data_IF_172338865277
#
_entry.id   IF_172338865277
#
_cell.length_a   1.000
_cell.length_b   1.000
_cell.length_c   1.000
_cell.angle_alpha   90.00
_cell.angle_beta   90.00
_cell.angle_gamma   90.00
#
_symmetry.space_group_name_H-M   'P 1'
#
loop_
_entity.id
_entity.type
_entity.pdbx_description
1 polymer ?
#
# COMPACT_ATOMS: atom_id res chain seq x y z
N UNK A 1 30.31 -25.31 1.66
CA UNK A 1 29.11 -26.18 2.60
C UNK A 1 28.11 -25.11 2.28
N UNK A 2 27.27 -25.05 1.22
CA UNK A 2 26.11 -23.49 1.20
C UNK A 2 25.06 -24.27 2.27
N UNK A 3 25.00 -23.25 2.78
CA UNK A 3 23.40 -23.17 3.84
C UNK A 3 22.19 -22.86 3.33
N UNK A 4 21.88 -23.87 2.55
CA UNK A 4 20.19 -23.27 1.86
C UNK A 4 19.18 -22.75 3.23
N UNK A 5 18.76 -21.25 3.06
CA UNK A 5 18.21 -20.77 3.61
C UNK A 5 16.67 -21.22 3.57
N UNK A 6 16.65 -22.27 4.17
CA UNK A 6 15.33 -23.18 4.34
C UNK A 6 14.06 -21.96 4.43
N UNK A 7 13.24 -21.79 3.51
CA UNK A 7 11.91 -20.99 3.28
C UNK A 7 11.21 -21.81 4.26
N UNK A 8 11.05 -20.90 5.34
CA UNK A 8 9.94 -21.54 6.25
C UNK A 8 8.43 -21.15 5.18
N UNK A 9 7.53 -21.98 5.31
CA UNK A 9 5.68 -21.29 4.78
C UNK A 9 5.25 -20.25 6.24
N UNK A 10 4.85 -19.03 5.53
CA UNK A 10 3.83 -18.58 6.59
C UNK A 10 3.16 -19.31 7.46
N UNK A 11 2.79 -18.65 8.86
CA UNK A 11 2.21 -19.72 9.78
C UNK A 11 0.98 -20.01 9.24
N UNK A 12 0.66 -21.01 8.92
CA UNK A 12 -0.74 -21.17 9.24
C UNK A 12 -2.23 -20.47 9.10
N UNK A 13 -2.95 -19.98 8.60
CA UNK A 13 -3.89 -19.12 8.65
C UNK A 13 -4.62 -19.34 9.78
N UNK A 14 -5.30 -18.86 10.75
CA UNK A 14 -5.80 -18.31 11.90
C UNK A 14 -7.24 -18.48 10.87
N UNK A 15 -8.32 -19.22 11.48
CA UNK A 15 -9.26 -19.69 11.25
C UNK A 15 -10.08 -18.02 10.21
N UNK A 16 -10.53 -18.90 8.98
CA UNK A 16 -10.93 -17.65 8.10
C UNK A 16 -12.01 -16.52 9.15
N UNK A 17 -12.39 -17.01 9.69
CA UNK A 17 -13.36 -15.67 10.37
C UNK A 17 -12.59 -14.84 11.33
N UNK A 18 -11.63 -14.90 12.11
CA UNK A 18 -10.63 -14.22 12.31
C UNK A 18 -10.61 -12.53 12.23
N UNK A 19 -10.35 -13.00 10.41
CA UNK A 19 -9.91 -11.60 9.71
C UNK A 19 -10.90 -10.62 9.08
N UNK A 20 -12.45 -11.44 9.46
CA UNK A 20 -13.25 -10.88 8.36
C UNK A 20 -14.00 -9.54 9.06
N UNK A 21 -14.38 -8.28 8.23
CA UNK A 21 -14.29 -7.00 9.14
C UNK A 21 -13.56 -6.41 9.51
N UNK A 22 -11.94 -6.88 8.86
CA UNK A 22 -10.86 -6.40 9.10
C UNK A 22 -10.32 -6.03 8.30
N UNK A 23 -8.81 -5.00 8.57
CA UNK A 23 -8.41 -3.99 7.35
C UNK A 23 -6.49 -5.01 7.23
N UNK A 24 -5.89 -4.91 6.80
CA UNK A 24 -4.31 -5.66 6.63
C UNK A 24 -4.08 -4.20 6.02
N UNK A 25 -3.46 -3.28 7.16
CA UNK A 25 -2.79 -2.21 6.95
C UNK A 25 -1.67 -3.03 6.38
N UNK A 26 -1.02 -2.40 5.23
CA UNK A 26 0.57 -2.47 4.47
C UNK A 26 1.27 -1.19 4.69
N UNK A 27 2.32 -1.44 5.20
CA UNK A 27 2.88 -0.49 5.58
C UNK A 27 4.71 -0.49 5.01
N UNK A 28 4.85 -0.03 3.42
CA UNK A 28 6.24 0.04 2.70
C UNK A 28 7.20 0.59 3.75
N UNK A 29 8.25 0.31 3.96
CA UNK A 29 9.13 0.79 4.66
C UNK A 29 10.61 0.97 4.36
N UNK A 30 11.23 2.38 4.12
CA UNK A 30 12.10 2.27 3.68
C UNK A 30 13.21 3.50 4.29
N UNK A 31 14.27 3.34 4.83
CA UNK A 31 14.99 4.28 6.29
C UNK A 31 14.20 5.43 6.64
N UNK A 32 13.53 4.89 7.49
CA UNK A 32 12.26 5.84 8.02
C UNK A 32 12.80 5.15 9.91
N UNK A 33 13.56 4.78 10.45
CA UNK A 33 14.21 4.85 11.89
C UNK A 33 13.90 5.66 12.98
N UNK A 34 13.46 6.84 12.22
CA UNK A 34 13.57 8.13 12.96
C UNK A 34 11.99 8.07 13.48
N UNK A 35 10.77 7.71 12.64
CA UNK A 35 9.53 7.42 12.87
C UNK A 35 8.86 6.30 12.62
N UNK A 36 9.52 5.22 12.63
CA UNK A 36 9.07 4.15 13.04
C UNK A 36 8.15 3.72 14.13
N UNK A 37 8.31 4.26 15.45
CA UNK A 37 7.78 3.37 16.62
C UNK A 37 6.94 4.60 16.58
N UNK A 38 6.64 6.14 16.28
CA UNK A 38 5.64 6.91 16.09
C UNK A 38 4.81 6.57 15.53
N UNK A 39 4.93 6.26 13.87
CA UNK A 39 4.31 5.75 12.83
C UNK A 39 3.36 3.95 13.81
N UNK A 40 4.17 2.98 14.20
CA UNK A 40 2.88 1.71 15.04
C UNK A 40 2.41 2.47 16.20
N UNK A 41 2.49 3.05 17.16
CA UNK A 41 2.02 3.62 18.21
C UNK A 41 0.89 4.55 17.68
N UNK A 42 1.16 5.51 16.61
CA UNK A 42 0.03 5.53 16.01
C UNK A 42 -1.08 4.77 14.78
N UNK A 43 -0.71 3.73 14.56
CA UNK A 43 -1.08 2.41 13.81
C UNK A 43 -2.33 1.75 14.86
N UNK A 44 -1.65 1.34 16.10
CA UNK A 44 -2.34 0.68 17.32
C UNK A 44 -3.16 1.45 17.73
N UNK A 45 -3.42 3.28 17.93
CA UNK A 45 -4.29 3.57 18.52
C UNK A 45 -5.72 3.71 17.44
N UNK A 46 -5.34 3.50 16.61
CA UNK A 46 -6.90 3.63 15.64
C UNK A 46 -7.54 2.54 15.69
N UNK A 47 -8.71 2.71 16.58
CA UNK A 47 -9.89 2.05 16.86
C UNK A 47 -10.32 0.61 15.79
N UNK A 48 -9.85 0.59 14.71
CA UNK A 48 -10.18 -0.48 13.44
C UNK A 48 -9.38 -1.47 14.07
N UNK A 49 -10.10 -3.10 13.84
CA UNK A 49 -9.42 -4.34 14.04
C UNK A 49 -8.57 -4.22 12.93
N UNK A 50 -7.44 -4.59 12.87
CA UNK A 50 -6.45 -4.67 11.68
C UNK A 50 -5.74 -5.75 11.87
N UNK A 51 -4.69 -6.07 10.75
CA UNK A 51 -3.11 -6.55 10.94
C UNK A 51 -2.05 -5.53 10.20
N UNK A 52 -0.91 -5.60 10.49
CA UNK A 52 -0.15 -4.77 10.24
C UNK A 52 1.10 -5.85 9.12
N UNK A 53 1.33 -5.19 8.09
CA UNK A 53 2.26 -6.04 7.51
C UNK A 53 3.45 -4.95 6.95
N UNK A 54 4.68 -4.87 7.92
CA UNK A 54 5.18 -4.26 7.61
C UNK A 54 6.14 -4.71 6.20
N UNK A 55 6.96 -4.10 5.09
CA UNK A 55 7.78 -4.72 4.68
C UNK A 55 9.01 -3.69 4.54
N UNK A 56 10.34 -3.63 5.31
CA UNK A 56 11.30 -3.18 4.53
C UNK A 56 11.73 -3.61 3.33
N UNK A 57 12.04 -2.70 2.47
CA UNK A 57 12.16 -2.48 1.08
C UNK A 57 14.29 -2.36 1.30
N UNK A 58 14.71 -3.14 1.89
CA UNK A 58 16.38 -2.92 2.17
C UNK A 58 17.00 -1.61 2.99
N UNK A 59 16.49 -1.35 3.96
CA UNK A 59 16.70 0.01 5.07
C UNK A 59 18.16 -0.60 5.51
N UNK A 60 19.11 0.65 5.55
CA UNK A 60 20.30 0.87 5.76
C UNK A 60 20.51 1.92 7.17
N UNK A 61 19.64 2.49 7.53
CA UNK A 61 19.42 3.80 8.59
C UNK A 61 19.58 2.96 9.92
N UNK A 62 19.20 2.12 10.25
CA UNK A 62 19.08 1.30 11.30
C UNK A 62 16.99 1.03 11.65
N UNK A 63 16.43 1.52 10.64
CA UNK A 63 15.13 0.83 10.69
C UNK A 63 14.86 -0.59 10.56
N UNK A 64 15.91 -1.77 10.02
CA UNK A 64 15.85 -2.97 9.87
C UNK A 64 15.71 -3.86 11.41
N UNK A 65 16.83 -3.04 11.77
CA UNK A 65 17.33 -3.42 13.18
C UNK A 65 15.88 -3.16 14.09
N UNK A 66 15.51 -1.90 14.25
CA UNK A 66 14.01 -1.77 15.02
C UNK A 66 13.26 -2.82 14.48
N UNK A 67 12.73 -3.00 13.26
CA UNK A 67 11.86 -4.09 12.68
C UNK A 67 12.28 -5.22 13.21
N UNK A 68 13.46 -6.11 13.42
CA UNK A 68 13.81 -7.51 13.91
C UNK A 68 13.48 -7.33 15.41
N UNK A 69 13.55 -6.66 16.17
CA UNK A 69 13.65 -6.14 17.97
C UNK A 69 11.88 -6.04 18.26
N UNK A 70 11.12 -6.02 17.14
CA UNK A 70 9.82 -5.78 17.63
C UNK A 70 9.19 -7.10 18.28
N UNK A 71 8.89 -6.87 19.11
CA UNK A 71 7.49 -8.19 19.56
C UNK A 71 6.76 -8.86 18.93
N UNK A 72 7.24 -10.47 18.86
CA UNK A 72 6.12 -11.17 18.37
C UNK A 72 4.79 -10.99 19.00
N UNK A 73 4.11 -10.94 17.75
CA UNK A 73 2.55 -10.97 17.75
C UNK A 73 1.57 -11.28 16.20
N UNK A 74 0.11 -11.70 16.66
CA UNK A 74 -0.05 -12.20 16.11
C UNK A 74 -0.86 -11.50 14.66
N UNK A 75 -0.57 -9.94 15.12
CA UNK A 75 -1.14 -9.16 14.33
C UNK A 75 -0.17 -8.30 13.45
N UNK A 76 0.93 -8.41 13.80
CA UNK A 76 1.91 -7.64 12.91
C UNK A 76 2.75 -8.62 12.18
N UNK A 77 3.03 -8.52 10.94
CA UNK A 77 3.66 -9.37 9.64
C UNK A 77 5.08 -8.68 9.35
N UNK A 78 5.91 -8.95 10.00
CA UNK A 78 7.71 -7.92 9.28
C UNK A 78 8.25 -9.07 8.29
N UNK A 79 8.80 -8.61 6.93
CA UNK A 79 9.35 -9.42 6.02
C UNK A 79 10.32 -7.90 5.21
N UNK A 80 11.36 -8.95 5.04
CA UNK A 80 12.58 -8.18 4.58
C UNK A 80 13.29 -8.38 3.28
N UNK A 81 12.92 -6.90 2.07
CA UNK A 81 13.93 -7.42 0.84
C UNK A 81 15.22 -7.45 1.26
N UNK A 82 16.07 -8.14 0.50
CA UNK A 82 17.82 -8.12 0.44
C UNK A 82 18.23 -6.59 0.14
N UNK A 83 17.33 -6.15 -0.85
CA UNK A 83 17.70 -4.86 -1.37
C UNK A 83 16.22 -4.20 -1.95
N UNK A 84 16.50 -2.82 -1.79
CA UNK A 84 15.80 -2.07 -2.77
C UNK A 84 15.07 -2.35 -3.83
N UNK A 85 13.80 -2.44 -3.97
CA UNK A 85 12.97 -2.85 -4.57
C UNK A 85 11.63 -1.86 -4.99
N UNK A 86 11.65 -0.77 -4.25
CA UNK A 86 10.97 0.04 -4.44
C UNK A 86 9.07 -0.07 -3.72
N UNK A 87 8.77 1.06 -3.61
CA UNK A 87 7.88 0.69 -2.85
C UNK A 87 6.12 0.25 -2.87
N UNK A 88 6.23 0.26 -4.75
CA UNK A 88 5.25 -1.21 -5.31
C UNK A 88 5.36 -2.43 -5.28
N UNK A 89 6.57 -2.96 -5.09
CA UNK A 89 7.36 -3.94 -4.85
C UNK A 89 7.27 -4.38 -3.60
N UNK A 90 7.33 -3.77 -2.73
CA UNK A 90 7.16 -3.69 -0.81
C UNK A 90 5.47 -3.28 -0.88
N UNK A 91 4.66 -3.18 -1.47
CA UNK A 91 3.08 -3.57 -1.92
C UNK A 91 2.85 -4.53 -1.99
N UNK A 92 3.07 -5.28 -3.43
CA UNK A 92 3.21 -5.79 -4.17
C UNK A 92 3.66 -7.19 -3.09
N UNK A 93 4.44 -7.54 -2.20
CA UNK A 93 5.29 -8.68 -1.14
C UNK A 93 4.04 -8.64 -0.43
N UNK A 94 3.95 -7.43 0.08
CA UNK A 94 2.75 -7.22 1.58
C UNK A 94 1.68 -8.31 1.19
N UNK A 95 1.02 -8.26 -0.14
CA UNK A 95 -0.39 -8.40 -0.24
C UNK A 95 0.05 -9.73 -0.47
N UNK A 96 0.73 -10.77 -0.44
CA UNK A 96 0.64 -11.78 -0.52
C UNK A 96 0.39 -12.64 0.91
N UNK A 97 0.73 -11.84 2.05
CA UNK A 97 0.69 -11.79 3.18
C UNK A 97 -0.76 -11.27 3.97
N UNK A 98 -1.54 -10.59 2.83
CA UNK A 98 -2.63 -9.90 3.45
C UNK A 98 -3.84 -10.99 3.85
N UNK A 99 -4.38 -11.09 5.38
CA UNK A 99 -5.57 -11.96 5.39
C UNK A 99 -6.69 -11.53 5.62
N UNK A 100 -7.09 -9.75 5.88
CA UNK A 100 -7.89 -9.05 6.14
C UNK A 100 -8.92 -8.93 5.10
N UNK A 101 -10.10 -8.77 5.08
CA UNK A 101 -11.37 -8.83 4.08
C UNK A 101 -10.77 -7.18 3.56
N UNK A 102 -10.09 -6.70 3.67
CA UNK A 102 -9.60 -4.98 3.40
C UNK A 102 -8.44 -4.81 3.32
N UNK A 103 -7.53 -4.64 2.70
CA UNK A 103 -6.45 -3.29 2.13
C UNK A 103 -6.48 -1.97 2.37
N UNK A 104 -5.50 -1.57 3.03
CA UNK A 104 -4.96 -0.26 3.26
C UNK A 104 -3.47 0.13 3.48
N UNK A 105 -3.61 0.86 2.28
CA UNK A 105 -1.34 1.66 2.02
C UNK A 105 -1.47 2.38 3.16
N UNK A 106 -0.36 2.23 4.73
CA UNK A 106 -0.28 3.26 4.86
C UNK A 106 1.42 3.51 4.41
N UNK A 107 1.70 5.02 4.24
CA UNK A 107 3.25 5.19 3.83
C UNK A 107 3.87 5.58 5.70
N UNK A 108 5.09 5.01 5.43
CA UNK A 108 5.94 5.40 6.89
C UNK A 108 6.40 6.65 7.38
N UNK A 109 6.02 7.48 6.67
CA UNK A 109 6.36 9.07 6.61
C UNK A 109 5.56 9.64 7.57
N UNK A 110 4.99 9.21 8.25
CA UNK A 110 3.80 10.24 9.32
C UNK A 110 3.08 11.42 8.53
N UNK A 111 3.00 11.49 7.11
CA UNK A 111 2.11 12.44 6.20
C UNK A 111 0.59 12.23 6.26
N UNK A 112 0.54 11.14 6.91
CA UNK A 112 -1.02 10.04 6.55
C UNK A 112 -1.58 9.79 8.14
N UNK A 113 -2.82 10.30 8.81
CA UNK A 113 -2.64 9.56 9.77
C UNK A 113 -3.97 9.04 10.13
N UNK A 114 -3.63 7.73 11.15
CA UNK A 114 -4.36 6.23 11.01
C UNK A 114 -5.81 6.64 11.97
N UNK A 115 -5.75 7.63 12.49
CA UNK A 115 -7.07 8.06 13.05
C UNK A 115 -8.22 8.53 11.35
N UNK A 116 -7.64 8.06 10.41
CA UNK A 116 -8.60 8.51 9.71
C UNK A 116 -8.77 6.78 8.93
N UNK A 117 -8.45 6.05 9.55
CA UNK A 117 -8.98 4.85 9.07
C UNK A 117 -10.13 4.12 9.17
N UNK A 118 -11.35 4.93 10.19
CA UNK A 118 -12.60 4.52 10.31
C UNK A 118 -13.31 4.99 9.02
N UNK A 119 -13.28 6.25 8.16
CA UNK A 119 -13.64 6.92 7.29
C UNK A 119 -13.80 6.23 5.96
N UNK A 120 -12.28 6.00 5.93
CA UNK A 120 -11.82 4.89 4.65
C UNK A 120 -12.88 3.82 5.20
N UNK A 121 -12.93 3.18 6.11
CA UNK A 121 -13.83 1.55 5.80
C UNK A 121 -15.05 1.52 5.80
N UNK A 122 -15.55 2.60 6.95
CA UNK A 122 -16.96 2.84 6.84
C UNK A 122 -17.85 2.48 5.51
N UNK A 123 -17.16 2.80 4.26
CA UNK A 123 -18.40 2.82 3.09
C UNK A 123 -18.34 1.19 2.80
N UNK A 124 -16.73 0.64 2.58
CA UNK A 124 -16.58 -0.49 1.94
C UNK A 124 -17.15 -2.15 3.28
N UNK A 125 -17.47 -1.46 4.62
CA UNK A 125 -18.06 -1.96 5.89
C UNK A 125 -19.45 -2.33 5.30
N UNK A 126 -20.01 -0.67 5.15
CA UNK A 126 -22.00 -0.65 4.89
C UNK A 126 -21.91 -1.27 3.75
N UNK A 127 -21.12 -2.23 2.43
CA UNK A 127 -20.93 -2.95 1.31
C UNK A 127 -21.40 -1.75 0.20
N UNK A 128 -20.88 -0.42 0.43
CA UNK A 128 -21.74 1.21 -0.67
C UNK A 128 -20.50 1.01 -1.64
N UNK A 129 -19.55 0.55 -0.87
CA UNK A 129 -17.88 0.44 -1.92
C UNK A 129 -17.37 -0.68 -1.94
N UNK A 130 -16.41 -0.68 -2.67
CA UNK A 130 -15.55 -1.62 -2.85
C UNK A 130 -14.23 -1.21 -2.74
N UNK A 131 -14.08 0.00 -3.31
CA UNK A 131 -12.71 1.13 -3.50
C UNK A 131 -12.98 2.47 -2.83
N UNK A 132 -12.22 3.00 -1.55
CA UNK A 132 -12.39 4.49 -1.29
C UNK A 132 -10.93 4.75 -1.07
N UNK A 133 -11.39 5.95 -1.55
CA UNK A 133 -9.75 6.64 -1.63
C UNK A 133 -9.90 7.78 -0.22
N UNK A 134 -8.83 8.13 -0.03
CA UNK A 134 -8.60 9.35 0.92
C UNK A 134 -8.32 10.67 0.37
N UNK A 135 -9.07 11.77 0.24
CA UNK A 135 -8.68 12.94 -0.72
C UNK A 135 -7.75 14.51 0.55
N UNK A 136 -7.02 14.18 0.06
CA UNK A 136 -6.01 15.33 0.94
C UNK A 136 -6.81 16.29 0.53
N UNK A 137 -6.65 17.71 1.48
CA UNK A 137 -6.60 18.60 0.92
C UNK A 137 -6.07 19.44 0.21
N UNK A 138 -6.38 20.73 -0.68
CA UNK A 138 -5.88 21.10 -1.50
C UNK A 138 -4.92 22.20 -1.22
N UNK A 139 -3.43 22.07 -0.82
CA UNK A 139 -2.04 22.44 -0.41
C UNK A 139 -1.32 22.83 -1.09
N UNK A 140 -1.41 24.26 -1.77
CA UNK A 140 -0.13 24.44 -2.63
C UNK A 140 0.93 25.17 -2.16
N UNK A 141 1.34 24.94 -1.16
CA UNK A 141 2.21 25.08 -0.11
C UNK A 141 3.46 24.27 -0.31
N UNK A 142 3.21 23.03 -0.64
CA UNK A 142 4.37 22.02 -1.28
C UNK A 142 5.01 22.08 -2.42
N UNK A 143 4.79 23.37 -3.36
CA UNK A 143 5.47 23.97 -3.95
C UNK A 143 4.61 23.49 -5.52
N UNK A 144 4.09 24.62 -6.20
CA UNK A 144 3.10 25.01 -7.58
C UNK A 144 3.32 23.21 -8.45
N UNK A 145 4.66 23.08 -8.67
CA UNK A 145 5.33 21.91 -9.36
C UNK A 145 4.54 20.78 -9.20
N UNK A 146 4.82 20.30 -7.82
CA UNK A 146 3.98 19.12 -7.25
C UNK A 146 2.71 18.86 -7.32
N UNK A 147 2.19 20.13 -6.96
CA UNK A 147 0.40 20.17 -6.77
C UNK A 147 -0.43 20.16 -8.40
N UNK A 148 0.31 21.04 -9.52
CA UNK A 148 0.00 20.90 -10.47
C UNK A 148 0.49 19.32 -11.58
N UNK A 149 1.49 18.94 -10.51
CA UNK A 149 1.35 17.51 -11.44
C UNK A 149 0.52 16.19 -11.06
N UNK A 150 -0.06 16.70 -9.42
CA UNK A 150 -0.99 15.90 -9.37
C UNK A 150 -2.42 16.07 -9.66
N UNK A 151 -2.31 17.64 -9.60
CA UNK A 151 -4.01 17.61 -10.58
C UNK A 151 -3.76 17.19 -12.23
N UNK A 152 -2.48 17.34 -12.65
CA UNK A 152 -2.84 16.56 -14.06
C UNK A 152 -2.67 15.25 -14.07
N UNK A 153 -2.32 14.51 -13.20
CA UNK A 153 -2.32 13.14 -13.38
C UNK A 153 -3.85 12.95 -12.91
N UNK A 154 -4.67 13.75 -11.48
CA UNK A 154 -6.18 13.24 -11.74
C UNK A 154 -6.93 13.51 -12.44
N UNK A 155 -6.59 14.54 -13.62
CA UNK A 155 -7.69 15.25 -14.70
C UNK A 155 -6.88 13.65 -15.76
N UNK A 156 -5.65 13.30 -15.95
CA UNK A 156 -5.43 12.20 -17.05
C UNK A 156 -6.32 10.97 -16.96
N UNK A 157 -6.41 10.62 -15.72
CA UNK A 157 -6.97 9.16 -14.82
C UNK A 157 -8.34 9.81 -15.29
N UNK A 158 -8.91 10.70 -15.39
CA UNK A 158 -10.65 11.12 -15.25
C UNK A 158 -10.78 11.40 -16.72
N UNK A 159 -9.73 11.31 -17.70
CA UNK A 159 -10.45 11.35 -18.65
C UNK A 159 -10.20 10.28 -19.77
N UNK A 160 -9.12 8.95 -19.14
CA UNK A 160 -9.03 7.86 -19.95
C UNK A 160 -9.80 6.76 -19.07
N UNK A 161 -10.30 7.03 -18.03
CA UNK A 161 -11.28 5.87 -16.75
C UNK A 161 -12.37 6.48 -16.62
N UNK A 162 -13.03 7.55 -16.59
CA UNK A 162 -14.02 8.01 -16.15
C UNK A 162 -14.14 7.80 -14.61
N UNK A 163 -12.77 8.21 -14.11
CA UNK A 163 -13.10 7.76 -12.32
C UNK A 163 -13.37 8.48 -11.36
N UNK A 164 -13.98 9.77 -11.88
CA UNK A 164 -14.49 10.65 -11.13
C UNK A 164 -13.70 11.01 -9.50
N UNK A 165 -12.58 11.31 -9.60
CA UNK A 165 -11.83 11.29 -8.72
C UNK A 165 -11.29 12.72 -8.62
N UNK A 166 -10.64 13.07 -7.09
CA UNK A 166 -10.25 14.27 -7.15
C UNK A 166 -8.86 14.20 -6.46
N UNK A 167 -7.97 13.20 -6.02
CA UNK A 167 -6.50 12.86 -5.37
C UNK A 167 -6.25 11.57 -5.88
N UNK A 168 -5.78 11.40 -7.13
CA UNK A 168 -5.30 10.02 -7.53
C UNK A 168 -3.78 9.71 -6.91
N UNK A 169 -3.13 10.53 -6.71
CA UNK A 169 -1.87 10.45 -6.08
C UNK A 169 -1.82 9.95 -4.32
N UNK A 170 -2.92 9.99 -3.83
CA UNK A 170 -3.15 9.77 -2.44
C UNK A 170 -2.61 8.31 -2.40
N UNK A 171 -2.07 8.37 -1.03
CA UNK A 171 -1.63 6.58 -0.84
C UNK A 171 -3.16 6.27 -0.01
N UNK A 172 -3.49 6.62 0.70
CA UNK A 172 -4.81 6.40 1.34
C UNK A 172 -5.88 5.77 0.42
N UNK A 173 -5.68 4.15 -0.09
CA UNK A 173 -6.52 3.41 -0.77
C UNK A 173 -7.00 2.06 -0.21
N UNK A 174 -7.90 2.03 0.61
CA UNK A 174 -8.87 1.25 1.16
C UNK A 174 -9.23 -0.08 0.03
N UNK A 175 -9.17 -0.93 0.18
CA UNK A 175 -9.52 -1.69 -1.38
C UNK A 175 -10.29 -3.08 -0.85
N UNK A 176 -11.05 -3.53 -1.38
CA UNK A 176 -11.64 -4.83 -0.67
C UNK A 176 -10.72 -6.10 -1.18
N UNK A 177 -10.03 -6.87 -0.79
CA UNK A 177 -8.63 -7.66 -0.83
C UNK A 177 -8.83 -8.51 -1.84
N UNK A 178 -10.21 -9.29 -2.25
CA UNK A 178 -10.24 -10.14 -3.09
C UNK A 178 -10.01 -9.43 -4.40
N UNK A 179 -10.44 -8.13 -4.67
CA UNK A 179 -10.36 -7.27 -6.16
C UNK A 179 -8.76 -7.29 -6.35
N UNK A 180 -7.72 -6.46 -5.39
CA UNK A 180 -6.66 -6.78 -5.31
C UNK A 180 -5.43 -8.36 -5.64
N UNK A 181 -6.24 -9.12 -4.90
CA UNK A 181 -5.56 -10.53 -5.47
C UNK A 181 -5.81 -11.06 -7.14
N UNK A 182 -7.28 -10.08 -7.87
CA UNK A 182 -7.23 -10.64 -9.18
C UNK A 182 -6.34 -10.12 -9.69
N UNK A 183 -5.93 -8.66 -9.67
CA UNK A 183 -4.95 -7.79 -10.32
C UNK A 183 -3.25 -8.70 -10.22
N UNK A 184 -3.15 -8.66 -11.07
CA UNK A 184 -1.54 -9.35 -10.96
C UNK A 184 -0.80 -7.42 -11.17
N UNK A 185 -0.34 -6.98 -10.05
CA UNK A 185 0.07 -6.05 -9.65
C UNK A 185 1.92 -5.80 -10.50
N UNK A 186 2.24 -5.23 -11.44
CA UNK A 186 3.75 -5.38 -12.19
C UNK A 186 4.85 -3.64 -11.54
N UNK A 187 4.01 -3.06 -10.54
CA UNK A 187 4.46 -1.92 -10.22
C UNK A 187 5.31 -2.36 -9.36
N UNK A 188 6.50 -1.08 -9.49
CA UNK A 188 8.26 -1.48 -8.39
C UNK A 188 8.30 -0.18 -7.94
N UNK A 189 7.22 1.10 -8.10
CA UNK A 189 7.77 2.08 -7.44
C UNK A 189 6.61 2.90 -7.29
N UNK A 190 6.39 4.36 -7.67
CA UNK A 190 5.38 5.07 -7.21
C UNK A 190 3.88 4.83 -7.82
N UNK A 191 4.40 4.26 -9.16
CA UNK A 191 3.53 3.81 -10.36
C UNK A 191 2.55 2.77 -9.59
N UNK A 192 2.37 2.36 -8.67
CA UNK A 192 1.46 1.60 -7.50
C UNK A 192 0.04 2.34 -8.03
N UNK A 193 -0.68 3.63 -7.72
CA UNK A 193 -1.34 4.52 -7.37
C UNK A 193 -1.83 4.53 -8.95
N UNK A 194 -1.30 5.02 -10.14
CA UNK A 194 -1.97 5.14 -11.07
C UNK A 194 -2.12 3.66 -11.64
N UNK A 195 -1.23 2.42 -11.62
CA UNK A 195 -1.51 1.25 -11.88
C UNK A 195 -2.82 0.42 -11.21
N UNK A 196 -3.23 0.70 -9.84
CA UNK A 196 -4.31 -0.02 -9.33
C UNK A 196 -6.02 0.59 -9.43
N UNK A 197 -5.76 1.94 -10.20
CA UNK A 197 -6.76 3.00 -10.30
C UNK A 197 -6.93 2.44 -12.10
N UNK A 198 -5.99 2.53 -12.43
CA UNK A 198 -6.65 2.18 -13.55
C UNK A 198 -7.09 0.66 -13.92
N UNK A 199 -6.43 -0.33 -13.22
CA UNK A 199 -7.26 -1.86 -13.22
C UNK A 199 -8.40 -1.70 -12.53
N UNK A 200 -9.05 -0.84 -11.40
CA UNK A 200 -10.24 -1.35 -10.96
C UNK A 200 -11.09 -0.22 -11.76
N UNK A 201 -10.89 0.80 -12.36
CA UNK A 201 -11.97 1.01 -13.20
C UNK A 201 -11.92 0.42 -14.42
N UNK A 202 -11.04 -0.21 -14.75
CA UNK A 202 -11.14 -0.90 -16.10
C UNK A 202 -11.76 -2.61 -15.32
N UNK A 203 -11.88 -2.94 -14.31
CA UNK A 203 -13.08 -3.92 -13.35
C UNK A 203 -14.30 -3.59 -13.02
N UNK A 204 -14.39 -2.22 -13.71
CA UNK A 204 -15.76 -1.38 -13.58
C UNK A 204 -16.02 -0.97 -11.94
N UNK A 205 -15.26 -1.32 -10.86
CA UNK A 205 -15.28 -0.86 -10.05
C UNK A 205 -15.18 0.69 -9.73
N UNK A 206 -16.23 0.98 -9.14
CA UNK A 206 -16.65 2.73 -8.67
C UNK A 206 -15.42 3.06 -7.69
N UNK A 207 -15.06 4.06 -7.71
CA UNK A 207 -13.94 4.42 -6.24
C UNK A 207 -14.89 5.74 -5.80
N UNK A 208 -15.25 5.37 -4.15
CA UNK A 208 -15.85 6.62 -3.56
C UNK A 208 -14.61 7.26 -2.80
N UNK A 209 -14.79 8.51 -2.19
CA UNK A 209 -13.48 9.23 -1.82
C UNK A 209 -14.43 9.78 -0.21
N UNK A 210 -13.66 9.98 0.68
CA UNK A 210 -13.71 11.01 1.66
C UNK A 210 -12.21 11.65 2.10
N UNK A 211 -13.05 12.55 2.47
CA UNK A 211 -11.55 13.74 2.91
C UNK A 211 -10.96 13.15 3.93
N UNK A 212 -9.49 13.26 4.27
CA UNK A 212 -8.33 12.59 5.29
C UNK A 212 -7.70 14.16 5.12
N UNK A 213 -7.09 13.72 6.67
CA UNK A 213 -5.88 14.59 7.12
C UNK A 213 -4.79 14.25 6.77
N UNK A 214 -3.84 15.66 6.36
CA UNK A 214 -2.43 15.22 5.52
C UNK A 214 -1.81 16.45 5.99
N UNK A 215 -0.33 15.69 6.49
CA UNK A 215 0.50 16.12 7.26
C UNK A 215 2.09 16.31 6.13
N UNK A 216 2.14 17.46 5.30
CA UNK A 216 3.06 17.11 4.32
C UNK A 216 4.58 17.27 5.14
N UNK A 217 5.19 16.80 4.60
CA UNK A 217 6.84 17.10 5.06
C UNK A 217 7.74 17.90 4.15
N UNK A 218 8.14 18.56 5.41
CA UNK A 218 9.54 20.36 4.63
C UNK A 218 9.75 19.21 3.51
N UNK A 219 10.49 19.98 2.57
CA UNK A 219 11.53 19.46 1.91
C UNK A 219 12.73 18.61 1.81
N UNK A 220 13.08 19.67 3.30
CA UNK A 220 14.41 19.28 4.09
C UNK A 220 14.14 17.89 4.61
N UNK A 221 13.40 17.21 5.07
CA UNK A 221 13.10 15.97 5.63
C UNK A 221 13.03 14.88 4.73
N UNK A 222 13.24 15.27 3.19
CA UNK A 222 14.18 13.41 2.40
C UNK A 222 12.73 13.20 1.78
N UNK A 223 12.07 13.81 0.72
CA UNK A 223 10.92 13.58 -0.56
C UNK A 223 11.93 12.52 -1.48
N UNK A 224 11.25 11.54 -1.27
CA UNK A 224 11.88 10.28 -2.35
C UNK A 224 11.70 10.33 -3.77
N UNK A 225 10.55 10.87 -3.84
CA UNK A 225 10.11 11.17 -5.57
C UNK A 225 10.25 12.03 -6.18
N UNK A 226 10.81 11.94 -7.52
CA UNK A 226 11.28 11.76 -8.25
C UNK A 226 10.79 12.28 -9.61
N UNK A 227 10.99 13.55 -10.32
CA UNK A 227 10.34 14.17 -11.32
C UNK A 227 10.37 12.54 -12.46
N UNK A 228 11.11 11.57 -12.64
CA UNK A 228 10.92 10.32 -13.98
C UNK A 228 9.86 9.64 -12.95
N UNK A 229 9.54 9.96 -11.68
CA UNK A 229 8.03 9.33 -11.58
C UNK A 229 6.95 9.64 -11.94
N UNK A 230 6.47 10.64 -12.27
CA UNK A 230 5.73 11.46 -12.60
C UNK A 230 5.48 10.93 -14.34
N UNK A 231 6.15 10.85 -14.81
CA UNK A 231 6.25 10.78 -16.22
C UNK A 231 5.97 8.60 -16.05
N UNK A 232 6.48 8.45 -15.10
CA UNK A 232 6.45 6.96 -15.26
C UNK A 232 4.89 6.67 -14.51
N UNK A 233 4.18 7.47 -14.35
CA UNK A 233 2.79 7.24 -13.84
C UNK A 233 1.40 7.82 -14.96
N UNK A 234 2.66 8.53 -15.83
CA UNK A 234 1.05 9.05 -16.87
C UNK A 234 1.45 7.90 -18.11
N UNK A 235 2.96 7.33 -18.35
CA UNK A 235 3.32 6.25 -18.93
C UNK A 235 2.11 5.06 -18.53
N UNK A 236 2.19 4.60 -17.02
CA UNK A 236 1.41 3.81 -16.40
C UNK A 236 -0.50 3.93 -16.86
N UNK A 237 -0.73 4.85 -16.70
CA UNK A 237 -2.40 4.92 -17.21
C UNK A 237 -2.49 4.97 -18.72
N UNK A 238 -1.70 5.21 -19.58
CA UNK A 238 -1.88 5.04 -20.71
C UNK A 238 -1.49 3.76 -21.42
N UNK A 239 -0.51 3.31 -20.75
CA UNK A 239 0.04 1.47 -21.16
C UNK A 239 -1.64 0.85 -20.95
N UNK A 240 -2.02 0.62 -19.20
CA UNK A 240 -3.15 0.11 -18.66
C UNK A 240 -4.65 0.17 -19.79
N UNK A 241 -4.73 1.24 -20.33
CA UNK A 241 -5.53 1.59 -21.29
C UNK A 241 -5.76 0.84 -22.05
N UNK A 242 -4.60 -0.01 -22.92
CA UNK A 242 -4.95 -0.55 -24.46
C UNK A 242 -4.79 -1.80 -23.64
N UNK A 243 -3.41 -1.99 -22.94
CA UNK A 243 -3.42 -3.84 -22.71
C UNK A 243 -4.26 -4.16 -22.39
N UNK A 244 -4.58 -5.60 -23.26
CA UNK A 244 -5.88 -6.56 -22.70
C UNK A 244 -5.87 -6.84 -21.05
N UNK A 245 -7.39 -6.83 -21.00
CA UNK A 245 -7.56 -7.41 -19.02
C UNK A 245 -6.84 -8.52 -19.01
N UNK A 246 -7.06 -9.88 -19.91
CA UNK A 246 -6.35 -10.89 -19.79
C UNK A 246 -4.87 -11.32 -18.94
N UNK A 247 -3.79 -9.90 -19.53
CA UNK A 247 -2.80 -9.95 -18.98
C UNK A 247 -2.42 -9.76 -18.41
N UNK A 248 -3.40 -9.09 -17.13
CA UNK A 248 -3.14 -8.52 -15.70
C UNK A 248 -4.33 -9.16 -14.87
N UNK A 249 -5.66 -9.58 -15.52
CA UNK A 249 -6.75 -9.98 -14.60
C UNK A 249 -6.56 -11.23 -14.73
N UNK A 250 -6.93 -12.02 -13.18
CA UNK A 250 -6.56 -13.44 -13.06
C UNK A 250 -8.36 -13.33 -12.17
N UNK A 251 -9.28 -13.80 -12.05
CA UNK A 251 -10.39 -13.65 -11.64
C UNK A 251 -10.73 -14.81 -10.21
N UNK A 252 -9.65 -16.12 -10.82
CA UNK A 252 -9.59 -17.16 -10.06
C UNK A 252 -8.35 -16.88 -8.59
N UNK A 253 -7.72 -16.16 -8.43
CA UNK A 253 -7.05 -15.71 -7.51
C UNK A 253 -6.96 -15.56 -6.59
N UNK A 254 -7.10 -16.00 -4.89
CA UNK A 254 -7.25 -15.81 -3.27
C UNK A 254 -6.29 -14.86 -3.39
N UNK A 255 -4.74 -14.80 -3.63
CA UNK A 255 -3.87 -14.55 -3.40
C UNK A 255 -2.82 -14.22 -4.32
N UNK A 256 -2.35 -12.99 -4.53
CA UNK A 256 -0.60 -13.19 -5.41
C UNK A 256 0.72 -13.75 -4.89
N UNK A 257 1.48 -14.51 -5.53
CA UNK A 257 2.76 -15.40 -4.95
C UNK A 257 3.02 -13.75 -4.48
N UNK A 258 4.04 -13.94 -3.23
CA UNK A 258 5.41 -13.14 -3.24
C UNK A 258 6.02 -12.64 -4.28
N UNK A 259 6.47 -11.89 -5.06
CA UNK A 259 7.59 -11.49 -6.36
C UNK A 259 8.54 -11.45 -5.84
N UNK A 260 9.44 -11.65 -4.33
CA UNK A 260 10.82 -11.06 -4.36
C UNK A 260 11.22 -12.52 -3.27
N UNK A 261 12.46 -12.63 -3.05
CA UNK A 261 12.95 -13.37 -2.44
C UNK A 261 12.95 -12.35 -1.19
N UNK A 262 12.52 -13.06 -0.05
CA UNK A 262 11.94 -12.83 1.42
C UNK A 262 12.64 -13.26 2.61
N UNK A 263 13.28 -12.15 3.27
CA UNK A 263 13.20 -13.12 5.16
C UNK A 263 12.27 -12.66 5.71
N UNK A 264 12.15 -13.56 7.08
CA UNK A 264 11.60 -12.95 8.07
C UNK A 264 12.06 -12.94 9.52
N UNK A 265 11.49 -11.72 10.23
CA UNK A 265 12.07 -11.63 11.68
C UNK A 265 11.17 -13.33 11.87
N UNK A 266 12.66 -14.54 12.50
CA UNK A 266 11.69 -15.39 13.28
C UNK A 266 11.85 -15.00 14.68
N UNK A 267 10.52 -15.61 14.94
CA UNK A 267 9.86 -15.57 16.29
C UNK A 267 10.46 -16.81 17.15
N UNK A 268 11.23 -17.15 17.77
CA UNK A 268 11.59 -18.64 18.19
C UNK A 268 9.71 -19.03 18.79
N UNK A 269 10.07 -19.72 18.62
CA UNK A 269 9.03 -21.18 19.69
C UNK A 269 8.63 -20.96 21.11
N UNK A 270 7.88 -20.41 21.86
CA UNK A 270 7.77 -20.44 22.96
C UNK A 270 8.20 -22.21 23.11
#
# INVERSE_FOLDING_TARGET
>A
MSARASITEPPMPASPDRWQGCVSVIVPVYNEAAHLDELLQAIHASPVKKEIILVDDGSTDGTREKLRALPPTDDITVVFHEKNCGKGAAIRTALAYARAEYVLIQDSDLEYDPQDYPALLRPLEAGTANVVYGVRPDRPERGMRFFLGAKLLTHLTNVLYGAGIHDEATCYKAVRRSLLAQMQLQCHRFEFCPEVTAKLRRMGEKIAEVPISYHPRSAEEGKKIRHSDGWQAIWTLIRYRFIPRRRWLRPDQQAPPAPFAVSFARVPPK
#
